data_IF_282562169734
#
_entry.id   IF_282562169734
#
_cell.length_a   1.000
_cell.length_b   1.000
_cell.length_c   1.000
_cell.angle_alpha   90.00
_cell.angle_beta   90.00
_cell.angle_gamma   90.00
#
_symmetry.space_group_name_H-M   'P 1'
#
loop_
_entity.id
_entity.type
_entity.pdbx_description
1 polymer ?
#
# COMPACT_ATOMS: atom_id res chain seq x y z
N UNK A 1 -14.92 9.47 -56.72
CA UNK A 1 -13.95 9.03 -55.20
C UNK A 1 -12.95 9.75 -54.60
N UNK A 2 -11.79 9.92 -55.71
CA UNK A 2 -10.41 10.98 -54.91
C UNK A 2 -10.56 11.98 -54.22
N UNK A 3 -11.78 12.81 -54.14
CA UNK A 3 -11.90 13.91 -53.86
C UNK A 3 -12.79 13.65 -52.01
N UNK A 4 -13.40 12.46 -51.84
CA UNK A 4 -13.88 12.14 -50.18
C UNK A 4 -12.95 11.57 -49.51
N UNK A 5 -11.90 11.07 -50.33
CA UNK A 5 -10.70 10.37 -49.74
C UNK A 5 -9.58 11.88 -48.93
N UNK A 6 -9.48 12.35 -49.45
CA UNK A 6 -8.94 14.02 -49.25
C UNK A 6 -10.08 14.70 -48.41
N UNK A 7 -10.85 14.33 -48.29
CA UNK A 7 -11.90 15.46 -46.77
C UNK A 7 -11.88 14.73 -46.06
N UNK A 8 -11.82 12.98 -45.92
CA UNK A 8 -11.33 12.34 -44.71
C UNK A 8 -10.01 12.68 -44.28
N UNK A 9 -8.90 11.93 -45.15
CA UNK A 9 -7.47 12.50 -44.60
C UNK A 9 -7.49 13.81 -44.05
N UNK A 10 -8.04 14.67 -44.45
CA UNK A 10 -7.61 16.56 -43.88
C UNK A 10 -8.87 16.22 -42.71
N UNK A 11 -9.76 16.10 -42.53
CA UNK A 11 -10.70 15.82 -41.24
C UNK A 11 -9.88 14.70 -40.23
N UNK A 12 -9.69 13.40 -40.45
CA UNK A 12 -8.72 12.40 -39.61
C UNK A 12 -7.18 13.60 -39.15
N UNK A 13 -7.07 14.39 -39.61
CA UNK A 13 -5.50 15.51 -39.41
C UNK A 13 -6.15 16.35 -38.24
N UNK A 14 -7.10 16.81 -38.28
CA UNK A 14 -7.64 18.09 -37.83
C UNK A 14 -8.59 17.22 -36.01
N UNK A 15 -8.18 16.05 -36.07
CA UNK A 15 -9.17 15.84 -35.11
C UNK A 15 -8.06 15.16 -34.29
N UNK A 16 -6.84 14.06 -35.10
CA UNK A 16 -4.99 14.43 -34.57
C UNK A 16 -4.70 15.04 -33.94
N UNK A 17 -5.23 16.39 -34.17
CA UNK A 17 -4.33 18.16 -33.93
C UNK A 17 -5.28 18.31 -32.64
N UNK A 18 -6.54 17.89 -32.44
CA UNK A 18 -7.46 18.23 -31.54
C UNK A 18 -7.18 17.54 -30.56
N UNK A 19 -6.83 16.13 -30.57
CA UNK A 19 -6.46 15.25 -29.40
C UNK A 19 -5.03 15.91 -28.65
N UNK A 20 -4.08 16.10 -29.70
CA UNK A 20 -2.93 16.40 -28.78
C UNK A 20 -3.09 18.26 -28.44
N UNK A 21 -3.73 18.80 -28.39
CA UNK A 21 -4.26 19.67 -27.65
C UNK A 21 -5.06 19.16 -26.37
N UNK A 22 -4.82 18.30 -26.27
CA UNK A 22 -5.25 18.37 -24.39
C UNK A 22 -4.50 18.93 -23.91
N UNK A 23 -4.82 20.46 -23.53
CA UNK A 23 -4.39 21.56 -22.71
C UNK A 23 -3.53 20.74 -21.36
N UNK A 24 -2.54 20.62 -21.56
CA UNK A 24 -1.64 19.66 -20.16
C UNK A 24 -2.01 20.05 -18.94
N UNK A 25 -3.04 19.50 -18.05
CA UNK A 25 -3.54 19.70 -16.90
C UNK A 25 -3.31 20.04 -16.23
N UNK A 26 -3.86 21.09 -15.44
CA UNK A 26 -2.64 21.97 -14.50
C UNK A 26 -2.49 20.90 -13.81
N UNK A 27 -1.26 20.55 -12.98
CA UNK A 27 -0.46 19.33 -12.11
C UNK A 27 -1.19 19.86 -10.75
N UNK A 28 -1.61 19.14 -10.78
CA UNK A 28 -1.95 18.76 -9.01
C UNK A 28 -1.42 19.76 -8.06
N UNK A 29 -0.36 19.78 -8.15
CA UNK A 29 0.40 20.38 -7.21
C UNK A 29 0.59 21.79 -7.44
N UNK A 30 0.15 22.77 -8.40
CA UNK A 30 0.19 24.18 -8.73
C UNK A 30 -0.97 24.58 -7.61
N UNK A 31 -1.97 23.93 -7.88
CA UNK A 31 -2.83 24.25 -6.62
C UNK A 31 -3.33 23.89 -5.29
N UNK A 32 -2.72 22.72 -5.03
CA UNK A 32 -1.91 21.95 -3.91
C UNK A 32 -0.99 21.60 -3.42
N UNK A 33 0.12 22.66 -3.76
CA UNK A 33 1.49 22.26 -3.01
C UNK A 33 1.45 21.38 -1.56
N UNK A 34 1.02 21.45 -1.25
CA UNK A 34 1.17 20.85 0.31
C UNK A 34 0.89 19.18 0.26
N UNK A 35 0.37 18.21 -0.96
CA UNK A 35 0.79 16.93 -0.67
C UNK A 35 2.08 16.39 -0.31
N UNK A 36 2.94 17.83 -0.95
CA UNK A 36 4.65 17.52 -0.70
C UNK A 36 5.54 17.65 0.47
N UNK A 37 4.40 17.98 1.43
CA UNK A 37 5.25 18.16 2.78
C UNK A 37 5.49 17.64 3.49
N UNK A 38 5.10 16.42 3.71
CA UNK A 38 5.31 15.40 4.62
C UNK A 38 6.78 15.21 4.43
N UNK A 39 7.91 14.99 4.07
CA UNK A 39 9.36 14.77 3.81
C UNK A 39 10.21 16.34 3.33
N UNK A 40 8.84 17.37 2.91
CA UNK A 40 10.01 18.07 1.98
C UNK A 40 9.44 19.60 2.80
N UNK A 41 10.56 20.41 2.31
CA UNK A 41 9.86 22.19 2.34
C UNK A 41 9.65 22.33 0.74
N UNK A 42 8.08 23.02 0.61
CA UNK A 42 7.96 23.10 -0.66
C UNK A 42 8.14 24.34 -0.90
N UNK A 43 8.51 25.05 -2.46
CA UNK A 43 8.08 26.05 -2.68
C UNK A 43 7.71 25.93 -3.71
N UNK A 44 6.79 26.54 -4.52
CA UNK A 44 6.21 26.99 -5.72
C UNK A 44 6.17 28.41 -5.83
N UNK A 45 7.12 28.11 -7.08
CA UNK A 45 7.75 29.85 -8.09
C UNK A 45 6.69 30.12 -9.46
N UNK A 46 6.24 31.07 -9.37
CA UNK A 46 5.25 31.59 -10.25
C UNK A 46 5.89 32.99 -10.87
N UNK A 47 6.07 32.82 -12.36
CA UNK A 47 6.72 33.82 -13.14
C UNK A 47 6.13 34.53 -14.38
N UNK A 48 5.75 35.01 -15.12
CA UNK A 48 5.27 35.17 -16.74
C UNK A 48 6.52 35.90 -17.17
N UNK A 49 6.82 35.86 -18.44
CA UNK A 49 8.02 36.46 -19.34
C UNK A 49 7.65 35.97 -20.62
N UNK A 50 7.86 37.26 -21.56
CA UNK A 50 7.99 37.40 -22.91
C UNK A 50 9.17 35.63 -23.74
N UNK A 51 9.75 35.28 -22.97
CA UNK A 51 10.64 33.84 -23.28
C UNK A 51 10.55 33.15 -22.20
N UNK A 52 9.77 32.00 -22.93
CA UNK A 52 9.48 30.54 -21.73
C UNK A 52 10.85 30.34 -20.74
N UNK A 53 12.25 30.20 -21.05
CA UNK A 53 12.64 29.72 -20.43
C UNK A 53 13.72 31.10 -19.43
N UNK A 54 13.23 32.52 -19.38
CA UNK A 54 13.12 33.35 -19.30
C UNK A 54 11.99 32.92 -17.57
N UNK A 55 11.19 33.26 -18.20
CA UNK A 55 9.70 32.71 -17.44
C UNK A 55 10.27 31.72 -16.37
N UNK A 56 10.77 30.46 -16.88
CA UNK A 56 11.45 29.53 -16.27
C UNK A 56 12.24 29.65 -15.06
N UNK A 57 13.43 30.53 -15.38
CA UNK A 57 14.80 30.89 -14.25
C UNK A 57 14.20 31.67 -12.97
N UNK A 58 13.08 32.46 -14.01
CA UNK A 58 12.12 33.17 -13.10
C UNK A 58 11.55 32.52 -11.67
N UNK A 59 10.93 31.66 -12.09
CA UNK A 59 9.89 30.85 -11.52
C UNK A 59 10.52 29.92 -10.85
N UNK A 60 12.11 29.58 -11.24
CA UNK A 60 12.72 28.67 -9.97
C UNK A 60 13.68 29.58 -8.67
N UNK A 61 13.75 30.81 -9.55
CA UNK A 61 13.95 31.56 -8.21
C UNK A 61 13.17 31.73 -7.23
N UNK A 62 11.74 31.83 -7.96
CA UNK A 62 11.11 32.33 -6.88
C UNK A 62 10.75 31.35 -5.69
N UNK A 63 11.25 30.20 -6.58
CA UNK A 63 10.72 28.95 -5.37
C UNK A 63 11.51 28.28 -4.31
N UNK A 64 13.06 28.85 -5.11
CA UNK A 64 13.74 28.39 -4.28
C UNK A 64 13.99 29.94 -2.77
N UNK A 65 13.42 30.77 -3.27
CA UNK A 65 13.75 32.05 -2.14
C UNK A 65 11.98 31.85 -1.46
N UNK A 66 11.11 31.25 -2.01
CA UNK A 66 9.90 30.63 -1.03
C UNK A 66 10.39 30.09 0.32
N UNK A 67 11.28 28.92 -0.80
CA UNK A 67 11.71 27.67 0.98
C UNK A 67 13.02 28.68 1.69
N UNK A 68 13.47 28.87 1.31
CA UNK A 68 14.63 30.15 2.11
C UNK A 68 13.65 30.81 3.13
N UNK A 69 12.31 31.77 2.94
CA UNK A 69 11.69 32.10 3.55
C UNK A 69 11.29 31.42 4.89
N UNK A 70 10.48 30.46 4.52
CA UNK A 70 10.26 29.43 5.46
C UNK A 70 11.20 29.09 6.57
N UNK A 71 12.33 29.06 5.97
CA UNK A 71 13.15 28.33 6.59
C UNK A 71 13.93 29.32 7.67
N UNK A 72 13.61 30.84 7.30
CA UNK A 72 14.72 32.11 7.94
C UNK A 72 14.19 31.72 9.50
N UNK A 73 12.81 31.65 9.57
CA UNK A 73 12.50 31.29 11.17
C UNK A 73 12.60 30.42 12.10
N UNK A 74 13.22 29.40 11.36
CA UNK A 74 13.17 28.37 11.91
C UNK A 74 14.81 27.98 12.38
N UNK A 75 15.53 27.83 10.86
CA UNK A 75 16.86 27.55 10.90
C UNK A 75 18.43 28.61 10.59
N UNK A 76 19.20 28.36 11.39
CA UNK A 76 20.08 30.01 11.08
C UNK A 76 20.68 29.94 9.64
N UNK A 77 20.84 30.90 9.77
CA UNK A 77 21.41 31.41 7.99
C UNK A 77 22.28 30.69 7.51
N UNK A 78 23.03 30.11 8.06
CA UNK A 78 24.52 29.35 8.25
C UNK A 78 23.51 28.07 7.41
N UNK A 79 22.86 27.06 8.26
CA UNK A 79 22.45 26.18 7.84
C UNK A 79 21.45 25.82 6.82
N UNK A 80 20.62 27.07 6.56
CA UNK A 80 19.98 27.82 5.57
C UNK A 80 20.87 27.21 4.09
N UNK A 81 22.13 28.50 4.05
CA UNK A 81 23.06 28.33 3.04
C UNK A 81 23.42 26.67 2.45
N UNK A 82 23.53 26.13 3.82
CA UNK A 82 24.24 24.93 2.94
C UNK A 82 23.30 23.97 2.79
N UNK A 83 21.76 24.18 2.99
CA UNK A 83 21.11 23.04 2.35
C UNK A 83 19.85 23.18 1.28
N UNK A 84 20.63 24.63 1.04
CA UNK A 84 20.20 25.72 -0.57
C UNK A 84 20.38 24.48 -1.63
N UNK A 85 21.58 24.07 -1.32
CA UNK A 85 22.18 23.21 -2.94
C UNK A 85 21.89 21.40 -2.84
N UNK A 86 20.55 21.36 -1.83
CA UNK A 86 20.50 20.00 -1.45
C UNK A 86 18.81 20.31 -2.19
N UNK A 87 17.92 21.53 -2.74
CA UNK A 87 16.81 21.99 -3.36
C UNK A 87 16.68 21.11 -4.54
N UNK A 88 15.85 20.16 -5.01
CA UNK A 88 15.55 19.57 -6.04
C UNK A 88 14.52 20.64 -7.09
N UNK A 89 14.43 20.56 -8.09
CA UNK A 89 13.52 21.12 -8.83
C UNK A 89 12.94 19.84 -9.36
N UNK A 90 11.40 19.63 -9.22
CA UNK A 90 11.03 18.50 -9.31
C UNK A 90 9.97 18.02 -10.87
N UNK A 91 9.35 19.44 -10.92
CA UNK A 91 8.20 19.91 -11.83
C UNK A 91 8.21 21.50 -12.78
N UNK A 92 7.55 21.14 -13.72
CA UNK A 92 7.44 22.42 -14.65
C UNK A 92 6.18 22.42 -15.21
N UNK A 93 5.35 23.99 -14.98
CA UNK A 93 3.99 23.80 -16.06
C UNK A 93 4.11 25.53 -16.54
N UNK A 94 3.62 25.21 -17.81
CA UNK A 94 3.18 26.50 -18.39
C UNK A 94 1.26 26.37 -18.42
N UNK A 95 1.15 27.78 -17.65
CA UNK A 95 -0.53 27.80 -18.02
C UNK A 95 -0.44 27.81 -19.77
N UNK A 96 -0.89 27.63 -20.59
CA UNK A 96 -1.32 28.10 -21.81
C UNK A 96 -1.71 29.28 -22.58
N UNK A 97 -2.98 29.12 -21.25
CA UNK A 97 -4.13 30.79 -21.66
C UNK A 97 -3.44 32.40 -21.19
N UNK A 98 -2.92 31.62 -19.80
CA UNK A 98 -2.06 33.27 -18.98
C UNK A 98 -0.65 33.66 -19.18
N UNK A 99 -0.12 32.64 -19.78
CA UNK A 99 1.48 32.29 -20.13
C UNK A 99 2.20 32.42 -19.16
N UNK A 100 2.00 32.16 -17.43
CA UNK A 100 2.53 32.02 -16.66
C UNK A 100 3.29 30.75 -16.38
N UNK A 101 4.76 30.53 -16.16
CA UNK A 101 5.41 29.37 -15.44
C UNK A 101 5.40 29.41 -14.49
N UNK A 102 5.21 27.75 -13.62
CA UNK A 102 5.15 27.65 -12.27
C UNK A 102 5.98 26.06 -12.41
N UNK A 103 6.64 26.67 -11.48
CA UNK A 103 8.25 25.36 -10.99
C UNK A 103 7.93 24.83 -9.56
N UNK A 104 7.79 24.12 -9.15
CA UNK A 104 8.16 23.01 -7.85
C UNK A 104 9.40 22.66 -7.59
N UNK A 105 9.80 23.49 -6.73
CA UNK A 105 10.76 23.02 -5.71
C UNK A 105 10.74 22.59 -4.35
N UNK A 106 11.73 21.31 -3.95
CA UNK A 106 11.25 20.11 -2.65
C UNK A 106 12.86 20.51 -2.18
N UNK A 107 12.59 20.60 -0.72
CA UNK A 107 14.12 20.63 0.61
C UNK A 107 13.61 19.50 1.16
N UNK A 108 14.42 18.30 1.46
CA UNK A 108 14.05 16.99 1.62
C UNK A 108 14.31 17.43 3.55
N UNK A 109 13.55 17.36 4.65
CA UNK A 109 13.56 18.20 5.89
C UNK A 109 14.75 17.20 6.44
N UNK A 110 15.36 16.40 6.00
CA UNK A 110 16.57 15.35 6.30
C UNK A 110 18.03 16.43 5.99
N UNK A 111 18.00 17.27 5.09
CA UNK A 111 18.81 17.94 4.72
C UNK A 111 19.12 19.21 5.25
N UNK A 112 18.19 19.54 6.43
CA UNK A 112 18.57 20.46 7.50
C UNK A 112 18.02 20.46 8.63
N UNK A 113 17.62 19.41 8.93
CA UNK A 113 17.01 19.11 10.31
C UNK A 113 18.13 17.85 10.69
N UNK A 114 18.63 17.94 11.45
CA UNK A 114 19.96 16.76 12.24
C UNK A 114 18.91 16.39 13.01
N UNK A 115 18.09 16.23 13.88
CA UNK A 115 17.13 15.84 14.31
C UNK A 115 16.38 14.73 13.89
N UNK A 116 15.26 15.49 13.00
CA UNK A 116 14.64 14.63 12.41
C UNK A 116 15.54 13.68 11.15
N UNK A 117 16.84 13.73 10.79
CA UNK A 117 17.53 12.54 9.93
C UNK A 117 18.10 11.91 10.88
N UNK A 118 18.25 12.03 12.45
CA UNK A 118 18.61 10.94 13.29
C UNK A 118 17.31 10.49 13.85
N UNK A 119 16.37 10.60 13.85
CA UNK A 119 14.73 10.01 14.22
C UNK A 119 14.85 8.90 13.03
N UNK A 120 14.41 9.53 11.52
CA UNK A 120 14.25 8.79 10.56
C UNK A 120 15.23 7.57 10.33
N UNK A 121 16.19 7.99 10.53
CA UNK A 121 17.39 6.73 10.68
C UNK A 121 17.32 5.84 12.19
N UNK A 122 17.09 6.46 13.31
CA UNK A 122 16.44 5.39 14.58
C UNK A 122 15.53 4.43 14.44
N UNK A 123 14.14 5.02 13.47
CA UNK A 123 13.15 4.57 13.00
C UNK A 123 13.34 3.49 11.84
N UNK A 124 14.08 3.70 11.12
CA UNK A 124 14.72 2.35 10.17
C UNK A 124 15.44 1.29 11.40
N UNK A 125 16.11 1.93 11.68
CA UNK A 125 17.22 1.28 12.44
C UNK A 125 16.59 -0.31 13.68
N UNK A 126 15.42 0.75 14.15
CA UNK A 126 14.30 -0.23 15.14
C UNK A 126 13.87 -1.04 14.04
N UNK A 127 12.99 -0.70 13.09
CA UNK A 127 12.41 -1.29 12.24
C UNK A 127 13.33 -2.47 11.66
N UNK A 128 14.22 -2.58 11.70
CA UNK A 128 15.21 -3.51 10.70
C UNK A 128 15.86 -4.27 12.20
N UNK A 129 15.85 -3.91 13.42
CA UNK A 129 15.95 -4.77 14.49
C UNK A 129 14.38 -5.86 14.85
N UNK A 130 13.41 -4.78 15.04
CA UNK A 130 12.31 -5.99 14.85
C UNK A 130 12.59 -6.50 13.91
N UNK A 131 12.72 -6.79 12.71
CA UNK A 131 12.72 -7.86 11.68
C UNK A 131 13.73 -8.96 11.74
N UNK A 132 14.63 -8.42 12.61
CA UNK A 132 15.66 -9.15 12.10
C UNK A 132 15.77 -10.40 13.81
N UNK A 133 15.11 -9.76 14.80
CA UNK A 133 14.44 -10.58 15.97
C UNK A 133 13.63 -11.39 15.79
N UNK A 134 12.44 -11.44 14.80
CA UNK A 134 11.41 -12.09 14.24
C UNK A 134 11.97 -12.77 13.87
N UNK A 135 12.93 -12.74 12.80
CA UNK A 135 13.77 -13.77 11.90
C UNK A 135 13.83 -15.11 12.93
N UNK A 136 15.11 -14.47 13.66
CA UNK A 136 15.38 -15.56 14.85
C UNK A 136 14.54 -16.33 15.89
N UNK A 137 13.27 -15.65 15.73
CA UNK A 137 11.98 -16.21 16.79
C UNK A 137 11.55 -17.38 15.81
N UNK A 138 11.57 -17.22 14.42
CA UNK A 138 11.38 -18.38 13.75
C UNK A 138 12.21 -19.53 13.58
N UNK A 139 12.70 -19.01 13.81
CA UNK A 139 14.35 -19.94 13.24
C UNK A 139 14.43 -20.73 14.40
N UNK A 140 14.01 -20.73 15.60
CA UNK A 140 14.10 -21.34 16.96
C UNK A 140 13.03 -21.88 16.97
N UNK A 141 11.81 -22.60 16.38
CA UNK A 141 10.59 -23.50 16.32
C UNK A 141 10.91 -24.67 16.17
N UNK A 142 12.37 -24.97 16.75
CA UNK A 142 12.20 -26.35 17.57
C UNK A 142 12.61 -26.38 19.41
N UNK A 143 11.48 -27.68 19.24
CA UNK A 143 11.03 -27.59 20.98
C UNK A 143 12.33 -27.74 21.65
N UNK A 144 13.55 -27.42 21.22
CA UNK A 144 14.74 -27.48 22.52
C UNK A 144 15.03 -26.18 22.92
N UNK A 145 15.05 -25.08 22.04
CA UNK A 145 15.92 -23.73 22.57
C UNK A 145 15.18 -22.57 23.21
N UNK A 146 15.40 -22.67 24.52
CA UNK A 146 15.33 -21.35 25.08
C UNK A 146 15.67 -20.00 24.75
N UNK A 147 14.85 -18.84 24.21
CA UNK A 147 15.95 -17.89 23.98
C UNK A 147 15.38 -17.11 25.43
N UNK A 148 16.62 -17.15 26.13
CA UNK A 148 17.04 -16.85 27.63
C UNK A 148 16.68 -14.74 27.26
N UNK A 149 15.81 -13.92 27.64
CA UNK A 149 15.81 -12.60 27.66
C UNK A 149 16.66 -12.20 28.42
N UNK A 150 17.54 -11.49 27.60
CA UNK A 150 18.92 -10.27 28.73
C UNK A 150 17.52 -9.46 29.51
N UNK A 151 17.64 -9.37 30.79
CA UNK A 151 16.50 -7.87 31.03
C UNK A 151 17.45 -6.66 31.15
N UNK A 152 17.09 -6.07 30.81
CA UNK A 152 17.33 -4.47 30.61
C UNK A 152 18.19 -3.89 32.32
N UNK A 153 19.35 -4.47 32.28
CA UNK A 153 19.68 -3.99 33.08
C UNK A 153 20.85 -2.75 33.37
N UNK A 154 19.98 -1.78 32.65
CA UNK A 154 20.23 -0.69 32.92
C UNK A 154 20.27 0.01 34.03
N UNK A 155 20.88 -0.06 35.10
CA UNK A 155 20.48 0.44 36.70
C UNK A 155 22.50 0.69 36.79
N UNK A 156 22.68 2.13 36.76
CA UNK A 156 23.89 2.95 37.45
C UNK A 156 24.68 2.11 38.22
N UNK A 157 25.95 1.89 38.09
CA UNK A 157 26.80 1.90 39.46
C UNK A 157 28.48 1.47 38.93
N UNK A 158 29.01 2.92 39.21
CA UNK A 158 30.32 3.30 39.59
C UNK A 158 31.23 2.23 39.99
N UNK A 159 32.63 2.45 39.55
CA UNK A 159 33.36 1.45 40.38
C UNK A 159 33.55 1.43 41.58
N UNK A 160 33.69 0.53 42.68
CA UNK A 160 33.90 0.50 43.60
C UNK A 160 34.32 -0.92 44.17
N UNK A 161 35.83 -1.06 44.54
CA UNK A 161 36.45 -1.89 45.70
C UNK A 161 35.60 -2.43 46.57
N UNK A 162 35.72 -4.03 46.74
CA UNK A 162 35.51 -4.43 48.44
C UNK A 162 35.36 -5.46 48.14
N UNK A 163 36.68 -6.50 49.13
CA UNK A 163 37.02 -7.88 49.61
C UNK A 163 35.54 -7.96 50.25
N UNK A 164 35.08 -9.63 50.18
CA UNK A 164 35.04 -10.45 50.94
C UNK A 164 34.30 -11.60 50.83
N UNK A 165 34.67 -12.90 51.35
CA UNK A 165 34.39 -14.16 51.17
C UNK A 165 33.11 -14.81 51.56
N UNK A 166 32.57 -16.04 50.92
CA UNK A 166 32.63 -17.00 52.01
C UNK A 166 31.74 -18.60 51.10
N UNK A 167 31.98 -19.10 51.56
CA UNK A 167 31.44 -20.64 51.11
C UNK A 167 30.61 -21.51 50.08
N UNK A 168 31.12 -22.47 50.09
CA UNK A 168 30.73 -24.04 49.10
C UNK A 168 29.34 -24.27 49.73
N UNK A 169 28.41 -25.16 48.97
CA UNK A 169 27.06 -26.40 49.52
C UNK A 169 27.68 -27.30 48.23
N UNK A 170 27.52 -28.22 48.77
CA UNK A 170 27.63 -29.46 48.25
C UNK A 170 26.42 -30.09 46.60
N UNK A 171 26.58 -30.26 45.99
CA UNK A 171 26.28 -30.33 44.77
C UNK A 171 25.54 -32.14 45.05
N UNK A 172 24.30 -32.08 45.27
CA UNK A 172 22.86 -33.05 45.57
C UNK A 172 22.63 -33.05 43.92
N UNK A 173 22.90 -34.40 43.42
CA UNK A 173 22.16 -34.75 42.08
C UNK A 173 21.17 -35.55 42.40
N UNK A 174 19.75 -35.47 41.92
CA UNK A 174 19.04 -36.53 41.98
C UNK A 174 18.45 -37.21 40.49
N UNK A 175 18.34 -38.67 40.45
CA UNK A 175 18.35 -39.63 39.57
C UNK A 175 17.76 -39.17 38.21
N UNK A 176 18.31 -40.03 37.25
CA UNK A 176 17.48 -40.10 35.89
C UNK A 176 16.03 -40.74 36.28
N UNK A 177 14.84 -40.83 36.00
CA UNK A 177 14.25 -41.31 35.51
C UNK A 177 13.68 -41.69 33.97
N UNK A 178 13.80 -43.08 33.91
CA UNK A 178 13.21 -43.91 32.68
C UNK A 178 11.39 -43.28 32.38
N UNK A 179 11.30 -42.44 31.04
CA UNK A 179 10.20 -42.42 30.91
C UNK A 179 10.01 -43.88 29.72
N UNK A 180 9.29 -44.91 29.91
CA UNK A 180 8.87 -45.86 29.21
C UNK A 180 7.66 -45.42 28.07
N UNK A 181 7.84 -45.33 26.60
CA UNK A 181 6.49 -44.97 25.85
C UNK A 181 6.41 -45.99 25.50
N UNK A 182 5.25 -46.78 25.92
CA UNK A 182 4.54 -47.95 25.42
C UNK A 182 3.20 -47.73 24.04
N UNK A 183 3.22 -48.05 23.14
CA UNK A 183 2.88 -47.69 21.89
C UNK A 183 1.90 -48.53 21.86
N UNK A 184 1.07 -47.49 21.62
CA UNK A 184 -0.39 -48.11 21.92
C UNK A 184 -1.35 -48.14 20.35
N UNK A 185 -0.95 -49.14 19.34
CA UNK A 185 -1.62 -49.20 18.27
C UNK A 185 -2.95 -49.13 18.10
N UNK A 186 -3.69 -48.50 17.84
CA UNK A 186 -5.25 -48.71 17.65
C UNK A 186 -6.00 -48.47 16.05
N UNK A 187 -5.91 -48.94 15.36
CA UNK A 187 -6.42 -49.32 14.46
C UNK A 187 -8.08 -49.09 14.34
N UNK A 188 -8.78 -48.09 14.10
CA UNK A 188 -9.95 -48.07 13.26
C UNK A 188 -10.32 -47.01 11.97
N UNK A 189 -10.51 -48.04 11.09
CA UNK A 189 -11.02 -47.42 9.95
C UNK A 189 -12.38 -46.92 9.65
N UNK A 190 -12.31 -45.60 9.26
CA UNK A 190 -13.87 -45.20 7.91
C UNK A 190 -13.40 -43.88 7.40
N UNK A 191 -12.72 -44.08 6.48
CA UNK A 191 -12.59 -42.77 5.78
C UNK A 191 -14.08 -42.44 5.31
N UNK A 192 -14.60 -41.25 5.54
CA UNK A 192 -15.86 -41.08 4.90
C UNK A 192 -14.75 -39.53 3.92
N UNK A 193 -14.31 -40.17 2.79
CA UNK A 193 -13.72 -39.10 1.93
C UNK A 193 -14.62 -38.11 1.27
N UNK A 194 -15.38 -36.81 1.77
CA UNK A 194 -15.72 -35.47 1.34
C UNK A 194 -14.79 -35.08 0.76
N UNK A 195 -15.39 -35.74 -0.85
CA UNK A 195 -14.61 -35.16 -1.97
C UNK A 195 -15.32 -33.56 -2.35
N UNK A 196 -15.12 -32.50 -1.43
CA UNK A 196 -14.89 -31.23 -2.35
C UNK A 196 -13.80 -31.00 -3.50
N UNK A 197 -14.07 -31.71 -4.40
CA UNK A 197 -13.88 -31.40 -5.83
C UNK A 197 -14.50 -29.73 -6.11
N UNK A 198 -13.27 -28.77 -5.41
CA UNK A 198 -14.14 -27.25 -6.24
C UNK A 198 -14.03 -27.30 -7.58
N UNK A 199 -14.70 -27.74 -8.33
CA UNK A 199 -15.20 -27.06 -9.83
C UNK A 199 -14.93 -25.73 -10.06
N UNK A 200 -13.64 -25.20 -9.47
CA UNK A 200 -13.59 -23.90 -9.51
C UNK A 200 -12.84 -23.46 -11.22
N UNK A 201 -13.77 -22.24 -11.98
CA UNK A 201 -13.36 -21.89 -12.81
C UNK A 201 -11.94 -21.21 -13.15
N UNK A 202 -10.77 -21.46 -13.91
CA UNK A 202 -9.61 -20.91 -14.23
C UNK A 202 -9.91 -19.62 -13.72
N UNK A 203 -9.04 -18.95 -12.87
CA UNK A 203 -8.71 -17.67 -12.37
C UNK A 203 -9.42 -17.29 -10.84
N UNK A 204 -9.77 -18.48 -10.40
CA UNK A 204 -10.35 -18.80 -8.83
C UNK A 204 -10.11 -19.60 -8.00
N UNK A 205 -9.98 -18.73 -6.35
CA UNK A 205 -9.41 -19.49 -5.29
C UNK A 205 -10.73 -19.54 -4.47
N UNK A 206 -10.62 -20.63 -3.32
CA UNK A 206 -11.05 -20.95 -2.31
C UNK A 206 -10.50 -21.05 -1.17
N UNK A 207 -9.16 -21.20 -1.28
CA UNK A 207 -8.28 -21.52 -0.37
C UNK A 207 -8.42 -22.56 0.48
N UNK A 208 -9.46 -23.62 -0.03
CA UNK A 208 -9.71 -25.10 0.87
C UNK A 208 -8.48 -25.78 0.31
N UNK A 209 -7.48 -25.91 -0.65
CA UNK A 209 -6.52 -26.87 -0.28
C UNK A 209 -5.50 -26.22 -0.06
N UNK A 210 -5.59 -25.31 1.18
CA UNK A 210 -4.14 -24.79 2.01
C UNK A 210 -3.06 -24.26 0.74
N UNK A 211 -3.80 -23.45 -0.73
CA UNK A 211 -2.62 -23.25 -0.96
C UNK A 211 -3.26 -21.96 -1.92
N UNK A 212 -2.42 -20.82 -2.49
CA UNK A 212 -2.59 -19.49 -3.20
C UNK A 212 -3.11 -20.18 -4.57
N UNK A 213 -3.18 -21.68 -5.52
CA UNK A 213 -2.90 -21.46 -6.88
C UNK A 213 -2.04 -20.50 -7.66
N UNK A 214 -3.19 -19.93 -8.34
CA UNK A 214 -2.43 -19.20 -9.61
C UNK A 214 -2.17 -18.05 -9.08
N UNK A 215 -2.37 -17.49 -7.64
CA UNK A 215 -2.13 -15.91 -6.74
C UNK A 215 -1.21 -16.46 -5.91
N UNK A 216 -0.91 -15.13 -6.09
CA UNK A 216 0.59 -14.63 -5.25
C UNK A 216 0.36 -13.98 -3.98
N UNK A 217 0.64 -14.04 -2.70
CA UNK A 217 0.76 -13.13 -1.63
C UNK A 217 1.99 -12.05 -2.17
N UNK A 218 1.65 -10.80 -1.83
CA UNK A 218 2.58 -9.60 -1.47
C UNK A 218 2.47 -8.40 -0.64
N UNK A 219 3.39 -8.24 0.28
CA UNK A 219 3.36 -7.52 1.12
C UNK A 219 4.77 -6.75 1.48
N UNK A 220 4.81 -5.67 0.99
CA UNK A 220 6.24 -4.92 0.85
C UNK A 220 7.12 -4.64 2.16
N UNK A 221 6.03 -3.76 2.95
CA UNK A 221 6.92 -4.37 4.13
C UNK A 221 6.92 -5.37 5.32
N UNK A 222 6.55 -6.26 4.72
CA UNK A 222 6.31 -8.20 4.89
C UNK A 222 5.89 -8.24 6.69
N UNK A 223 4.92 -6.90 7.44
CA UNK A 223 5.04 -7.05 8.48
C UNK A 223 3.61 -7.47 8.71
N UNK A 224 2.80 -7.59 7.68
CA UNK A 224 1.53 -8.12 7.74
C UNK A 224 1.36 -9.81 7.32
N UNK A 225 0.96 -10.70 8.10
CA UNK A 225 1.13 -12.35 8.27
C UNK A 225 0.02 -12.87 7.43
N UNK A 226 -0.44 -14.06 6.85
CA UNK A 226 -1.08 -14.68 6.31
C UNK A 226 -0.73 -16.23 6.85
N UNK A 227 -2.56 -17.12 7.10
CA UNK A 227 -2.45 -18.31 6.91
C UNK A 227 -3.33 -18.69 6.48
N UNK A 228 -2.88 -19.82 6.00
CA UNK A 228 -4.01 -20.95 5.29
C UNK A 228 -4.36 -22.12 6.08
N UNK A 229 -5.30 -22.44 6.81
CA UNK A 229 -5.33 -23.24 7.77
C UNK A 229 -6.21 -24.54 7.35
N UNK A 230 -6.90 -24.33 6.03
CA UNK A 230 -7.57 -25.29 5.97
C UNK A 230 -9.02 -24.95 5.58
N UNK A 231 -9.41 -23.93 6.96
CA UNK A 231 -10.32 -23.62 7.03
C UNK A 231 -11.69 -23.19 6.02
N UNK A 232 -11.05 -22.96 4.92
CA UNK A 232 -11.76 -22.54 3.33
C UNK A 232 -11.49 -21.18 3.59
N UNK A 233 -10.32 -20.38 4.37
CA UNK A 233 -10.00 -19.04 4.14
C UNK A 233 -8.29 -18.75 4.07
N UNK A 234 -8.19 -17.24 3.58
CA UNK A 234 -7.07 -16.75 3.49
C UNK A 234 -7.40 -15.96 4.92
N UNK A 235 -6.56 -16.07 6.23
CA UNK A 235 -6.59 -15.54 6.90
C UNK A 235 -5.63 -14.48 7.17
N UNK A 236 -5.40 -13.07 6.92
CA UNK A 236 -4.64 -11.98 6.71
C UNK A 236 -4.77 -11.24 8.39
N UNK A 237 -3.49 -10.91 9.40
CA UNK A 237 -3.21 -10.42 10.13
C UNK A 237 -2.49 -9.11 9.64
N UNK A 238 -3.48 -7.97 9.51
CA UNK A 238 -3.12 -6.69 9.24
C UNK A 238 -2.34 -5.91 9.92
N UNK A 239 -1.17 -5.49 10.02
CA UNK A 239 -0.73 -4.63 11.30
C UNK A 239 -0.94 -3.39 10.94
N UNK A 240 -0.99 -2.16 12.07
CA UNK A 240 -1.24 -0.55 12.02
C UNK A 240 -1.01 -0.47 10.55
N UNK A 241 -1.39 0.90 10.24
CA UNK A 241 -0.40 1.93 9.32
C UNK A 241 -0.55 1.57 7.85
N UNK A 242 -1.06 -0.02 7.62
CA UNK A 242 -1.57 -0.53 6.45
C UNK A 242 -2.52 0.08 5.52
N UNK A 243 -2.22 1.08 4.45
CA UNK A 243 -2.72 2.10 4.04
C UNK A 243 -2.96 2.65 2.38
N UNK A 244 -3.76 2.30 1.35
CA UNK A 244 -3.63 1.91 0.42
C UNK A 244 -4.30 3.80 -0.22
N UNK A 245 -3.06 4.01 -0.84
CA UNK A 245 -2.90 5.15 -1.63
C UNK A 245 -2.69 5.06 -3.27
N UNK A 246 -3.48 5.08 -3.90
CA UNK A 246 -3.03 4.82 -5.37
C UNK A 246 -1.68 5.69 -5.92
N UNK A 247 -2.16 6.99 -5.08
CA UNK A 247 0.05 7.63 -5.92
C UNK A 247 0.53 6.90 -5.73
N UNK A 248 1.10 6.63 -4.35
CA UNK A 248 2.26 6.18 -3.66
C UNK A 248 2.95 5.13 -3.87
N UNK A 249 1.85 4.68 -5.31
CA UNK A 249 2.24 3.17 -6.32
C UNK A 249 1.78 1.74 -5.19
N UNK A 250 1.16 2.38 -3.72
CA UNK A 250 0.04 1.23 -3.43
C UNK A 250 1.27 0.14 -3.06
N UNK A 251 2.42 0.48 -2.30
CA UNK A 251 3.13 -0.12 -1.94
C UNK A 251 3.48 -1.19 -0.52
N UNK A 252 2.47 -0.17 0.41
CA UNK A 252 2.79 -0.83 2.18
C UNK A 252 1.28 -1.94 2.17
N UNK A 253 0.34 -1.79 1.83
CA UNK A 253 -0.81 -2.61 2.07
C UNK A 253 -0.42 -4.22 1.38
N UNK A 254 -0.70 -4.98 2.47
CA UNK A 254 -0.46 -6.28 1.92
C UNK A 254 -1.67 -6.53 1.16
N UNK A 255 -1.84 -7.60 -0.08
CA UNK A 255 -2.50 -8.31 -1.22
C UNK A 255 -2.11 -9.52 -1.53
N UNK A 256 -3.31 -10.30 -1.94
CA UNK A 256 -3.45 -10.97 -2.78
C UNK A 256 -3.88 -10.99 -4.08
N UNK A 257 -3.19 -11.09 -5.15
CA UNK A 257 -3.57 -10.81 -6.60
C UNK A 257 -2.79 -12.27 -7.32
N UNK A 258 -3.71 -12.13 -8.93
CA UNK A 258 -3.08 -12.73 -9.94
C UNK A 258 -2.36 -12.35 -10.63
N UNK A 259 -2.11 -12.47 -11.58
CA UNK A 259 -1.08 -11.86 -12.37
C UNK A 259 -1.80 -12.30 -14.04
N UNK A 260 -1.52 -11.20 -14.90
CA UNK A 260 -1.19 -11.15 -16.38
C UNK A 260 -2.89 -11.09 -16.24
N UNK A 261 -3.79 -10.40 -15.80
CA UNK A 261 -5.45 -10.75 -16.34
C UNK A 261 -5.47 -10.17 -18.02
N UNK A 262 -5.95 -10.13 -19.23
CA UNK A 262 -6.24 -9.37 -20.26
C UNK A 262 -7.50 -8.85 -20.09
N UNK A 263 -7.67 -7.34 -21.38
CA UNK A 263 -9.02 -7.16 -21.48
C UNK A 263 -9.57 -6.89 -20.38
N UNK A 264 -10.77 -7.06 -20.70
CA UNK A 264 -12.56 -7.31 -19.61
C UNK A 264 -12.46 -8.40 -19.12
N UNK A 265 -12.77 -8.02 -17.35
CA UNK A 265 -12.83 -9.01 -16.75
C UNK A 265 -13.98 -8.90 -15.64
N UNK A 266 -14.28 -9.59 -14.59
CA UNK A 266 -14.94 -9.54 -13.40
C UNK A 266 -14.22 -9.92 -12.23
N UNK A 267 -14.41 -9.27 -11.31
CA UNK A 267 -13.26 -9.84 -10.02
C UNK A 267 -14.61 -9.69 -8.86
N UNK A 268 -14.70 -10.75 -8.18
CA UNK A 268 -15.31 -10.78 -7.05
C UNK A 268 -14.58 -11.44 -5.80
N UNK A 269 -14.52 -10.47 -4.45
CA UNK A 269 -14.14 -10.98 -3.40
C UNK A 269 -14.76 -11.06 -2.35
N UNK A 270 -15.13 -12.02 -1.15
CA UNK A 270 -15.63 -12.52 -0.04
C UNK A 270 -15.03 -12.63 1.07
N UNK A 271 -15.00 -11.24 1.78
CA UNK A 271 -14.47 -10.90 2.81
C UNK A 271 -14.63 -10.91 4.24
N UNK A 272 -14.24 -11.31 5.39
CA UNK A 272 -15.30 -11.44 6.63
C UNK A 272 -13.70 -10.80 7.83
N UNK A 273 -14.61 -9.74 8.10
CA UNK A 273 -13.93 -8.67 9.47
C UNK A 273 -14.37 -8.41 10.54
N UNK A 274 -14.15 -7.91 12.02
CA UNK A 274 -14.72 -6.84 12.44
C UNK A 274 -14.94 -5.64 11.71
N UNK A 275 -16.03 -5.83 11.68
CA UNK A 275 -16.10 -4.53 10.50
C UNK A 275 -16.76 -3.24 11.73
N UNK A 276 -16.53 -3.46 12.83
CA UNK A 276 -16.60 -2.12 13.80
C UNK A 276 -15.82 -1.01 14.31
N UNK A 277 -14.39 -2.00 13.95
CA UNK A 277 -13.28 -1.17 13.91
C UNK A 277 -13.13 0.07 13.14
N UNK A 278 -12.45 0.89 13.39
CA UNK A 278 -12.72 2.32 12.57
C UNK A 278 -11.09 2.59 12.33
N UNK A 279 -11.20 2.28 10.76
CA UNK A 279 -10.02 2.16 9.57
C UNK A 279 -9.49 0.90 9.26
N UNK A 280 -10.45 -0.27 9.64
CA UNK A 280 -10.45 -1.36 9.15
C UNK A 280 -10.93 -1.72 7.74
N UNK A 281 -10.20 -2.24 6.94
CA UNK A 281 -10.83 -2.29 5.48
C UNK A 281 -10.42 -3.52 4.75
N UNK A 282 -10.93 -3.46 3.30
CA UNK A 282 -10.51 -4.49 2.60
C UNK A 282 -10.92 -3.66 1.24
N UNK A 283 -10.46 -4.09 -0.13
CA UNK A 283 -10.42 -3.85 -1.16
C UNK A 283 -10.11 -4.34 -2.89
N UNK A 284 -10.56 -4.62 -3.57
CA UNK A 284 -10.43 -4.79 -5.08
C UNK A 284 -9.84 -4.41 -5.54
N UNK A 285 -8.43 -4.75 -6.02
CA UNK A 285 -7.25 -4.01 -6.83
C UNK A 285 -7.46 -4.22 -8.20
N UNK A 286 -6.97 -3.53 -9.24
CA UNK A 286 -6.60 -3.56 -11.01
C UNK A 286 -5.15 -2.92 -11.00
N UNK A 287 -4.18 -3.16 -11.30
CA UNK A 287 -2.83 -2.64 -11.23
C UNK A 287 -1.70 -2.94 -12.52
N UNK A 288 -1.31 -1.96 -13.06
CA UNK A 288 -0.10 -2.16 -14.13
C UNK A 288 1.11 -1.50 -13.88
N UNK A 289 1.86 -1.78 -13.02
CA UNK A 289 3.12 -0.98 -12.49
C UNK A 289 2.74 -0.01 -11.60
N UNK A 290 3.59 1.22 -11.15
CA UNK A 290 2.76 2.64 -10.47
C UNK A 290 2.16 3.55 -10.98
N UNK A 291 1.24 3.90 -11.75
CA UNK A 291 1.20 4.79 -12.78
C UNK A 291 -0.01 4.25 -13.14
N UNK A 292 -0.85 3.31 -12.87
CA UNK A 292 -1.97 2.38 -13.46
C UNK A 292 -2.65 1.37 -11.76
N UNK A 293 -3.23 2.43 -11.15
CA UNK A 293 -4.00 1.25 -9.99
C UNK A 293 -5.73 1.85 -9.82
N UNK A 294 -5.93 1.09 -9.90
CA UNK A 294 -7.73 1.32 -9.99
C UNK A 294 -8.51 0.55 -8.79
N UNK A 295 -8.75 0.76 -7.54
CA UNK A 295 -9.63 0.26 -6.26
C UNK A 295 -10.58 0.98 -5.89
N UNK A 296 -11.11 -0.44 -5.60
CA UNK A 296 -12.34 -0.27 -4.85
C UNK A 296 -12.36 -0.54 -3.32
N UNK A 297 -12.51 0.36 -2.30
CA UNK A 297 -12.45 -0.22 -0.84
C UNK A 297 -13.52 0.24 -0.21
N UNK A 298 -13.31 -1.01 0.92
CA UNK A 298 -14.58 -0.88 2.01
C UNK A 298 -13.86 -0.49 3.00
N UNK A 299 -14.67 0.56 3.52
CA UNK A 299 -14.08 0.71 5.34
C UNK A 299 -14.65 1.14 6.43
N UNK A 300 -14.60 0.50 7.51
CA UNK A 300 -15.28 1.14 9.12
C UNK A 300 -16.16 0.81 8.70
N UNK A 301 -16.93 -0.38 7.62
CA UNK A 301 -18.11 -1.01 7.71
C UNK A 301 -19.18 -0.20 7.05
N UNK A 302 -19.23 1.17 6.66
CA UNK A 302 -20.16 2.31 6.21
C UNK A 302 -19.78 2.69 5.05
N UNK A 303 -18.57 2.87 4.39
CA UNK A 303 -18.34 3.50 3.32
C UNK A 303 -17.28 2.76 2.43
N UNK A 304 -18.04 2.44 0.92
CA UNK A 304 -17.44 2.24 -0.23
C UNK A 304 -16.98 2.94 -0.79
N UNK A 305 -15.49 3.04 -1.40
CA UNK A 305 -14.86 3.93 -2.37
C UNK A 305 -14.81 3.35 -3.53
N UNK A 306 -14.83 3.84 -5.01
CA UNK A 306 -14.34 3.66 -5.78
C UNK A 306 -12.92 4.87 -6.47
N UNK A 307 -12.13 4.22 -6.09
CA UNK A 307 -10.77 5.36 -6.75
C UNK A 307 -9.95 5.05 -7.97
N UNK A 308 -9.40 5.63 -7.92
CA UNK A 308 -7.91 5.34 -8.79
C UNK A 308 -6.83 6.12 -9.27
N UNK A 309 -5.64 6.08 -9.94
CA UNK A 309 -4.96 6.53 -10.59
C UNK A 309 -4.51 6.07 -11.81
N UNK A 310 -4.59 6.60 -13.02
CA UNK A 310 -4.24 6.00 -14.12
C UNK A 310 -3.23 6.97 -14.73
N UNK A 311 -2.08 6.69 -15.54
CA UNK A 311 -1.88 7.35 -16.55
C UNK A 311 -1.20 8.89 -16.11
N UNK A 312 -1.11 8.61 -14.78
CA UNK A 312 -0.27 9.68 -13.99
C UNK A 312 -1.33 10.95 -13.25
N UNK A 313 -2.96 10.44 -13.45
CA UNK A 313 -3.91 10.99 -13.30
C UNK A 313 -4.74 10.38 -12.45
N UNK A 314 -5.34 11.54 -11.15
CA UNK A 314 -6.10 11.36 -10.04
C UNK A 314 -7.28 10.87 -11.46
N UNK A 315 -8.05 9.88 -10.66
CA UNK A 315 -9.43 9.71 -11.25
C UNK A 315 -10.58 10.10 -10.18
N UNK A 316 -11.62 10.32 -10.53
CA UNK A 316 -12.65 10.51 -9.68
C UNK A 316 -13.03 9.78 -8.34
N UNK A 317 -12.62 9.94 -7.21
CA UNK A 317 -13.06 9.15 -6.02
C UNK A 317 -14.56 9.72 -6.40
N UNK A 318 -15.43 8.70 -6.00
CA UNK A 318 -16.60 8.46 -5.88
C UNK A 318 -16.75 7.16 -4.60
N UNK A 319 -17.79 8.04 -3.23
CA UNK A 319 -18.06 7.25 -2.23
C UNK A 319 -19.86 7.02 -2.04
N UNK A 320 -19.78 5.52 -1.27
CA UNK A 320 -21.80 5.40 -1.31
C UNK A 320 -21.29 5.19 0.56
N UNK A 321 -22.30 6.15 1.20
CA UNK A 321 -22.70 5.33 2.62
C UNK A 321 -23.48 4.20 1.84
N UNK A 322 -22.66 2.95 3.10
CA UNK A 322 -23.73 1.62 3.26
C UNK A 322 -23.61 1.37 4.37
N UNK A 323 -25.15 0.90 4.94
CA UNK A 323 -25.66 0.44 6.51
C UNK A 323 -24.14 -0.89 6.85
N UNK A 324 -24.13 -0.72 8.01
CA UNK A 324 -23.27 -1.10 8.72
C UNK A 324 -23.53 -3.00 8.38
N UNK A 325 -21.92 -3.97 8.15
CA UNK A 325 -23.09 -4.91 8.35
C UNK A 325 -21.85 -5.38 9.50
N UNK A 326 -22.35 -6.85 9.84
CA UNK A 326 -21.61 -8.13 10.15
C UNK A 326 -21.37 -9.35 9.89
N UNK A 327 -20.40 -9.24 9.70
CA UNK A 327 -20.21 -11.12 9.01
C UNK A 327 -19.01 -10.45 7.35
N UNK A 328 -19.81 -11.18 6.72
CA UNK A 328 -18.84 -11.70 5.38
C UNK A 328 -19.82 -10.06 4.35
N UNK A 329 -18.71 -9.30 4.04
CA UNK A 329 -19.04 -8.29 2.74
C UNK A 329 -18.37 -8.81 1.39
N UNK A 330 -19.29 -8.16 0.27
CA UNK A 330 -19.22 -9.01 -0.62
C UNK A 330 -18.19 -7.80 -1.84
N UNK A 331 -17.23 -7.56 -2.89
CA UNK A 331 -17.03 -6.49 -3.48
C UNK A 331 -17.15 -6.86 -4.62
N UNK A 332 -17.24 -6.51 -6.05
CA UNK A 332 -17.06 -7.01 -7.19
C UNK A 332 -16.80 -5.71 -7.77
N UNK A 333 -15.83 -5.53 -8.93
CA UNK A 333 -14.94 -5.16 -9.89
C UNK A 333 -15.16 -5.30 -11.24
N UNK A 334 -16.17 -4.41 -11.74
CA UNK A 334 -15.90 -4.99 -13.25
C UNK A 334 -14.98 -3.97 -14.38
N UNK A 335 -14.30 -4.53 -15.09
CA UNK A 335 -13.95 -3.61 -16.57
C UNK A 335 -14.41 -4.38 -17.48
N UNK A 336 -14.92 -3.53 -18.38
CA UNK A 336 -15.46 -3.37 -19.80
C UNK A 336 -14.67 -2.36 -20.54
N UNK A 337 -13.55 -2.96 -21.48
CA UNK A 337 -13.17 -2.42 -22.05
C UNK A 337 -12.52 -0.82 -21.60
N UNK A 338 -12.93 0.33 -21.30
CA UNK A 338 -12.35 1.72 -20.57
C UNK A 338 -13.38 1.67 -19.42
N UNK A 339 -14.58 0.80 -19.39
CA UNK A 339 -15.33 1.26 -18.32
C UNK A 339 -15.05 0.65 -17.09
N UNK A 340 -14.73 1.08 -15.81
CA UNK A 340 -14.65 0.45 -14.57
C UNK A 340 -16.29 0.53 -13.87
N UNK A 341 -16.63 -0.56 -13.08
CA UNK A 341 -17.96 -0.51 -12.39
C UNK A 341 -17.91 -1.03 -10.94
N UNK A 342 -17.68 -0.64 -10.09
CA UNK A 342 -17.96 -0.89 -8.71
C UNK A 342 -19.03 -1.83 -7.93
N UNK A 343 -19.23 -2.70 -7.28
CA UNK A 343 -20.71 -3.50 -7.08
C UNK A 343 -20.52 -3.77 -5.41
N UNK A 344 -20.85 -3.68 -4.60
CA UNK A 344 -20.80 -4.19 -3.48
C UNK A 344 -22.25 -4.99 -2.97
N UNK A 345 -22.01 -6.06 -2.12
CA UNK A 345 -23.19 -6.45 -1.70
C UNK A 345 -23.24 -7.25 -0.19
N UNK A 346 -24.15 -7.71 0.93
CA UNK A 346 -24.11 -7.99 1.80
C UNK A 346 -24.17 -9.44 2.11
N UNK A 347 -24.95 -10.06 0.70
CA UNK A 347 -25.17 -11.63 0.60
C UNK A 347 -24.77 -11.82 -0.76
N UNK A 348 -23.91 -11.87 -1.55
CA UNK A 348 -23.94 -12.61 -2.81
C UNK A 348 -24.21 -11.83 -4.40
N UNK A 349 -25.94 -11.80 -3.70
CA UNK A 349 -26.97 -12.26 -4.93
C UNK A 349 -27.50 -10.65 -5.21
N UNK A 350 -27.49 -9.40 -4.25
CA UNK A 350 -28.39 -8.31 -4.28
C UNK A 350 -27.17 -7.15 -4.30
N UNK A 351 -26.57 -6.73 -5.38
CA UNK A 351 -25.47 -6.10 -6.03
C UNK A 351 -26.09 -4.22 -6.13
N UNK A 352 -25.07 -3.72 -5.20
CA UNK A 352 -25.24 -2.21 -5.23
C UNK A 352 -24.77 -1.46 -6.27
N UNK A 353 -24.71 -1.11 -7.35
CA UNK A 353 -23.95 -0.39 -7.95
C UNK A 353 -23.41 1.00 -7.06
N UNK A 354 -21.91 1.38 -7.00
CA UNK A 354 -21.53 2.40 -6.11
C UNK A 354 -21.06 3.47 -7.00
N UNK A 355 -20.06 3.12 -8.02
CA UNK A 355 -19.75 4.05 -8.97
C UNK A 355 -19.63 3.33 -10.09
N UNK A 356 -19.23 4.26 -11.14
CA UNK A 356 -18.52 4.00 -12.51
C UNK A 356 -17.63 5.28 -12.78
N UNK A 357 -16.85 4.98 -13.89
CA UNK A 357 -15.77 5.56 -14.49
C UNK A 357 -15.60 5.14 -15.67
N UNK A 358 -14.98 6.16 -16.60
CA UNK A 358 -14.03 5.52 -17.84
C UNK A 358 -12.73 6.15 -17.86
N UNK A 359 -12.23 5.08 -18.39
CA UNK A 359 -10.28 5.55 -18.22
C UNK A 359 -10.03 4.59 -18.87
N UNK A 360 -8.56 5.23 -20.29
CA UNK A 360 -7.70 3.95 -20.22
C UNK A 360 -6.88 3.42 -19.43
N UNK A 361 -6.53 2.31 -19.40
CA UNK A 361 -6.26 1.96 -18.84
C UNK A 361 -4.83 0.57 -19.72
N UNK A 362 -3.86 0.20 -19.36
CA UNK A 362 -3.48 -0.97 -19.71
C UNK A 362 -4.14 -2.39 -20.08
N UNK A 363 -4.19 -2.96 -21.31
CA UNK A 363 -4.53 -3.73 -21.54
C UNK A 363 -4.21 -5.21 -20.86
N UNK A 364 -3.49 -5.39 -20.24
CA UNK A 364 -3.14 -6.25 -19.47
C UNK A 364 -2.82 -5.86 -17.78
N UNK A 365 -2.98 -6.25 -17.08
CA UNK A 365 -3.04 -5.69 -14.98
C UNK A 365 -2.97 -6.80 -14.42
N UNK A 366 -2.65 -6.56 -13.08
CA UNK A 366 -2.88 -7.95 -11.92
C UNK A 366 -4.37 -7.68 -11.35
N UNK A 367 -4.70 -8.26 -10.68
CA UNK A 367 -5.91 -8.42 -10.19
C UNK A 367 -6.33 -9.16 -8.81
N UNK A 368 -6.48 -8.26 -7.68
CA UNK A 368 -6.39 -8.95 -6.22
C UNK A 368 -7.17 -7.98 -5.08
N UNK A 369 -7.11 -8.48 -4.10
CA UNK A 369 -7.62 -8.29 -3.00
C UNK A 369 -6.41 -7.17 -1.85
N UNK A 370 -6.64 -6.18 -1.65
CA UNK A 370 -5.71 -5.66 -0.77
C UNK A 370 -6.81 -5.35 0.53
N UNK A 371 -5.55 -5.66 1.93
CA UNK A 371 -6.13 -5.54 3.08
C UNK A 371 -5.58 -4.33 3.55
N UNK A 372 -6.68 -3.59 4.34
CA UNK A 372 -5.98 -2.16 5.25
C UNK A 372 -6.31 -2.13 6.80
N UNK A 373 -5.61 -1.71 7.15
CA UNK A 373 -5.18 -1.38 8.56
C UNK A 373 -4.97 -0.28 9.31
N UNK A 374 -5.66 1.03 9.16
CA UNK A 374 -4.95 2.18 9.88
C UNK A 374 -5.00 2.51 11.64
N UNK A 375 -5.72 1.28 12.02
CA UNK A 375 -5.63 1.09 13.48
C UNK A 375 -4.57 0.95 14.13
N UNK A 376 -4.11 1.70 15.65
CA UNK A 376 -2.86 1.43 15.87
C UNK A 376 -2.85 -0.15 16.65
N UNK A 377 -3.68 -0.71 16.34
CA UNK A 377 -3.83 -2.06 16.34
C UNK A 377 -3.85 -3.29 15.34
N UNK A 378 -3.14 -4.51 15.19
CA UNK A 378 -3.36 -5.94 14.46
C UNK A 378 -5.21 -6.23 14.52
N UNK A 379 -5.46 -6.16 12.89
CA UNK A 379 -6.67 -6.81 12.88
C UNK A 379 -6.70 -8.47 11.86
N UNK A 380 -7.21 -8.69 12.26
CA UNK A 380 -7.84 -10.10 11.41
C UNK A 380 -8.92 -9.84 10.59
N UNK A 381 -8.28 -10.48 9.13
CA UNK A 381 -9.35 -10.48 7.98
C UNK A 381 -9.36 -11.63 7.48
N UNK A 382 -10.59 -12.67 6.97
CA UNK A 382 -10.78 -13.89 6.28
C UNK A 382 -11.12 -13.80 4.87
N UNK A 383 -10.66 -13.99 3.63
CA UNK A 383 -10.93 -13.60 2.66
C UNK A 383 -11.64 -15.16 2.20
N UNK A 384 -12.55 -15.68 1.66
CA UNK A 384 -12.76 -16.79 1.81
C UNK A 384 -12.52 -16.88 0.20
N UNK A 385 -13.37 -16.22 -0.50
CA UNK A 385 -12.82 -16.44 -1.87
C UNK A 385 -12.29 -15.16 -2.72
N UNK A 386 -11.30 -15.52 -3.76
CA UNK A 386 -11.37 -14.53 -5.22
C UNK A 386 -11.46 -15.05 -6.30
N UNK A 387 -12.38 -14.73 -6.65
CA UNK A 387 -12.76 -14.94 -8.38
C UNK A 387 -12.80 -13.84 -9.55
N UNK A 388 -11.83 -14.08 -10.66
CA UNK A 388 -11.55 -13.54 -11.45
C UNK A 388 -12.05 -14.16 -12.50
N UNK A 389 -13.02 -13.77 -13.40
CA UNK A 389 -13.52 -13.81 -14.74
C UNK A 389 -13.39 -13.08 -15.73
N UNK A 390 -12.79 -13.65 -17.01
CA UNK A 390 -12.54 -13.01 -17.97
C UNK A 390 -13.63 -12.83 -19.01
#
# INVERSE_FOLDING_TARGET
>A
MKKLAKLLCVGAILCYFAQTNAYAQKPSWVDNPGIYSSENFVGVGVAKDSKADKARAKAEKKAVAGIEKILKNKYPKKEIKSSVSSIRIESYWQDPMTKYYYVLALLPIEAIDKNYAAQKKADKARSSAMSALKMLNAQTADPDVAVIKVDDDVTDSESGSGDMDVEAAEVEQPAETKVEIKKETTTVSSVASVATSSNMADGSTDFANKSFGSFKWSDQDQNSKYSLLGDGYLTVNVVSDETWDPKEGNKRAPRVETVDVKGSFTAIAKVKADWSKYRVGFGICAHSGKQNIISKVFYNGSYVYLEGYANDIDLPRTEKHVEPVKGFVYMKLVRSAYSWTAYYSSIEDDWVEIANFETEFPETCNVGVVFLNDEGTTSAMKLEFLKVTQ
#
